data_IF_577431064731
#
_entry.id   IF_577431064731
#
_cell.length_a   1.000
_cell.length_b   1.000
_cell.length_c   1.000
_cell.angle_alpha   90.00
_cell.angle_beta   90.00
_cell.angle_gamma   90.00
#
_symmetry.space_group_name_H-M   'P 1'
#
loop_
_entity.id
_entity.type
_entity.pdbx_description
1 polymer ?
#
# COMPACT_ATOMS: atom_id res chain seq x y z
N UNK A 1 -16.39 0.07 15.06
CA UNK A 1 -15.25 -0.95 15.68
C UNK A 1 -14.20 0.44 15.00
N UNK A 2 -13.16 0.34 16.37
CA UNK A 2 -12.04 1.26 15.52
C UNK A 2 -11.31 0.49 15.02
N UNK A 3 -10.23 1.32 14.63
CA UNK A 3 -9.00 0.24 13.73
C UNK A 3 -8.10 -0.41 14.74
N UNK A 4 -7.97 0.23 15.52
CA UNK A 4 -7.37 -0.88 16.83
C UNK A 4 -7.54 -2.00 16.91
N UNK A 5 -9.19 -2.03 17.35
CA UNK A 5 -9.91 -3.20 17.64
C UNK A 5 -9.95 -4.28 16.22
N UNK A 6 -10.10 -3.73 15.27
CA UNK A 6 -10.09 -4.47 13.62
C UNK A 6 -8.30 -4.92 13.66
N UNK A 7 -7.55 -4.57 13.97
CA UNK A 7 -6.51 -4.93 13.85
C UNK A 7 -6.00 -6.01 14.46
N UNK A 8 -6.41 -5.59 15.73
CA UNK A 8 -6.29 -6.99 16.41
C UNK A 8 -6.95 -8.06 16.19
N UNK A 9 -7.98 -7.88 15.58
CA UNK A 9 -9.18 -8.88 15.26
C UNK A 9 -8.12 -9.62 13.84
N UNK A 10 -7.47 -9.02 12.71
CA UNK A 10 -7.10 -9.62 12.09
C UNK A 10 -5.71 -10.49 12.18
N UNK A 11 -5.22 -9.78 13.55
CA UNK A 11 -3.92 -10.61 14.17
C UNK A 11 -4.00 -11.56 14.95
N UNK A 12 -5.56 -12.20 15.19
CA UNK A 12 -6.05 -13.08 15.87
C UNK A 12 -6.73 -14.07 14.85
N UNK A 13 -6.59 -13.53 13.50
CA UNK A 13 -7.20 -14.57 12.55
C UNK A 13 -8.09 -14.28 11.67
N UNK A 14 -8.94 -12.99 12.25
CA UNK A 14 -10.43 -12.57 11.34
C UNK A 14 -10.19 -11.78 10.12
N UNK A 15 -9.63 -12.68 9.25
CA UNK A 15 -9.30 -11.93 8.21
C UNK A 15 -10.25 -10.69 7.34
N UNK A 16 -11.33 -11.25 7.78
CA UNK A 16 -12.45 -10.69 7.11
C UNK A 16 -12.46 -9.10 7.41
N UNK A 17 -11.93 -8.84 8.73
CA UNK A 17 -11.73 -7.57 9.30
C UNK A 17 -10.67 -6.80 8.26
N UNK A 18 -9.97 -7.58 7.83
CA UNK A 18 -8.83 -7.14 6.58
C UNK A 18 -9.69 -6.31 5.27
N UNK A 19 -10.74 -6.83 5.04
CA UNK A 19 -11.79 -6.07 3.89
C UNK A 19 -11.95 -4.53 4.32
N UNK A 20 -12.47 -4.99 5.26
CA UNK A 20 -13.02 -3.26 5.99
C UNK A 20 -11.93 -2.11 5.59
N UNK A 21 -10.65 -2.50 6.33
CA UNK A 21 -8.98 -1.77 6.01
C UNK A 21 -9.16 -1.46 4.88
N UNK A 22 -9.37 -2.61 3.52
CA UNK A 22 -8.83 -2.23 2.16
C UNK A 22 -10.37 -1.04 1.37
N UNK A 23 -11.66 -1.53 1.88
CA UNK A 23 -12.56 -0.71 1.65
C UNK A 23 -12.64 0.47 2.19
N UNK A 24 -12.02 0.92 2.94
CA UNK A 24 -11.52 2.52 3.68
C UNK A 24 -10.59 3.23 2.80
N UNK A 25 -9.22 2.47 2.64
CA UNK A 25 -8.33 3.03 2.20
C UNK A 25 -8.10 2.45 0.52
N UNK A 26 -8.33 1.83 0.03
CA UNK A 26 -8.22 1.48 -1.23
C UNK A 26 -7.96 3.32 -2.33
N UNK A 27 -8.97 3.43 -2.11
CA UNK A 27 -8.91 5.01 -3.21
C UNK A 27 -7.86 5.81 -2.44
N UNK A 28 -7.53 5.85 -1.73
CA UNK A 28 -6.37 6.59 -1.00
C UNK A 28 -4.79 6.28 -1.93
N UNK A 29 -5.19 4.69 -1.26
CA UNK A 29 -3.59 4.17 -2.13
C UNK A 29 -3.59 4.13 -3.69
N UNK A 30 -5.13 4.10 -4.25
CA UNK A 30 -4.70 4.25 -5.55
C UNK A 30 -4.44 5.71 -6.42
N UNK A 31 -5.09 6.51 -5.31
CA UNK A 31 -4.48 7.75 -5.69
C UNK A 31 -3.15 8.33 -5.67
N UNK A 32 -2.60 7.66 -4.28
CA UNK A 32 -0.78 7.91 -4.71
C UNK A 32 -0.18 7.06 -5.26
N UNK A 33 -0.55 5.72 -5.76
CA UNK A 33 -0.23 5.32 -6.45
C UNK A 33 -0.07 5.87 -8.28
N UNK A 34 -1.46 6.31 -8.38
CA UNK A 34 -1.39 6.54 -9.35
C UNK A 34 -0.71 8.12 -10.03
N UNK A 35 -0.27 8.68 -8.93
CA UNK A 35 0.29 9.74 -9.08
C UNK A 35 1.86 9.83 -9.63
N UNK A 36 2.14 8.90 -9.53
CA UNK A 36 3.85 8.45 -9.72
C UNK A 36 3.95 7.34 -11.27
N UNK A 37 2.58 5.97 -10.51
CA UNK A 37 2.80 5.32 -12.10
C UNK A 37 1.99 5.63 -13.28
N UNK A 38 0.67 6.18 -12.97
CA UNK A 38 -0.11 7.26 -13.90
C UNK A 38 -0.03 6.37 -15.06
N UNK A 39 -0.32 4.58 -14.96
CA UNK A 39 -1.03 4.07 -15.80
C UNK A 39 -1.52 3.08 -14.98
N UNK A 40 -3.06 3.01 -15.08
CA UNK A 40 -4.39 2.55 -14.63
C UNK A 40 -4.05 1.26 -14.46
N UNK A 41 -3.52 0.54 -15.36
CA UNK A 41 -3.54 -1.03 -14.78
C UNK A 41 -2.34 -1.68 -14.24
N UNK A 42 -1.24 -0.88 -14.31
CA UNK A 42 -0.33 -0.87 -13.25
C UNK A 42 -0.89 -0.30 -11.85
N UNK A 43 -1.19 0.92 -11.84
CA UNK A 43 -1.88 1.25 -10.25
C UNK A 43 -2.90 0.66 -9.71
N UNK A 44 -3.74 -0.02 -10.52
CA UNK A 44 -4.39 -1.13 -9.93
C UNK A 44 -4.09 -2.50 -9.43
N UNK A 45 -2.92 -2.87 -10.20
CA UNK A 45 -2.29 -4.03 -9.90
C UNK A 45 -1.24 -3.61 -8.36
N UNK A 46 -0.89 -2.75 -8.58
CA UNK A 46 0.24 -2.48 -7.69
C UNK A 46 -0.84 -2.30 -6.09
N UNK A 47 -1.74 -1.63 -6.16
CA UNK A 47 -2.98 -1.44 -5.24
C UNK A 47 -3.16 -2.51 -4.41
N UNK A 48 -3.43 -3.53 -5.37
CA UNK A 48 -3.52 -4.85 -4.40
C UNK A 48 -2.15 -5.49 -4.18
N UNK A 49 -1.36 -5.41 -4.08
CA UNK A 49 0.44 -5.78 -3.82
C UNK A 49 0.26 -5.04 -2.42
N UNK A 50 0.11 -3.61 -2.66
CA UNK A 50 0.14 -3.03 -1.82
C UNK A 50 -0.67 -3.55 -0.30
N UNK A 51 -1.60 -3.78 -0.54
CA UNK A 51 -2.72 -4.34 0.65
C UNK A 51 -1.97 -6.04 0.67
N UNK A 52 -1.86 -6.89 -0.03
CA UNK A 52 -0.98 -8.14 0.60
C UNK A 52 0.17 -7.84 1.01
N UNK A 53 1.33 -6.82 0.98
CA UNK A 53 2.07 -6.49 1.72
C UNK A 53 1.60 -6.00 3.36
N UNK A 54 0.78 -5.00 3.31
CA UNK A 54 0.20 -4.49 4.26
C UNK A 54 -0.35 -5.66 5.39
N UNK A 55 -0.79 -6.73 4.36
CA UNK A 55 -1.44 -7.72 5.13
C UNK A 55 -0.28 -8.69 5.58
N UNK A 56 0.67 -8.82 5.23
CA UNK A 56 1.58 -9.81 5.70
C UNK A 56 2.47 -9.41 6.43
N UNK A 57 3.22 -7.97 6.60
CA UNK A 57 3.63 -6.65 7.35
C UNK A 57 2.92 -6.00 8.96
N UNK A 58 1.53 -6.51 8.66
CA UNK A 58 0.66 -6.00 9.99
C UNK A 58 1.17 -6.83 11.49
N UNK A 59 1.83 -7.94 11.34
CA UNK A 59 2.14 -7.88 12.70
C UNK A 59 3.58 -6.96 13.24
N UNK A 60 4.28 -6.56 12.40
CA UNK A 60 5.01 -5.76 12.60
C UNK A 60 4.96 -4.70 12.83
N UNK A 61 3.89 -4.13 12.40
CA UNK A 61 3.01 -2.73 12.79
C UNK A 61 2.78 -2.24 14.55
N UNK A 62 3.45 -1.76 15.63
CA UNK A 62 3.40 -1.50 16.38
C UNK A 62 2.33 -0.26 17.09
N UNK A 63 1.75 -0.02 16.02
CA UNK A 63 0.85 1.52 16.65
C UNK A 63 1.72 2.69 16.90
N UNK A 64 2.82 2.64 16.46
CA UNK A 64 3.65 4.31 16.76
C UNK A 64 3.15 5.56 15.94
N UNK A 65 2.44 4.66 14.86
CA UNK A 65 1.78 5.34 14.10
C UNK A 65 -0.02 5.12 14.08
N UNK A 66 -0.89 6.12 13.08
CA UNK A 66 -1.77 6.05 12.80
C UNK A 66 -1.46 5.21 11.76
N UNK A 67 -2.58 3.80 11.42
CA UNK A 67 -2.17 2.73 10.53
C UNK A 67 -2.75 3.67 8.95
N UNK A 68 -3.35 4.34 8.94
CA UNK A 68 -3.04 5.27 7.91
C UNK A 68 -1.96 6.03 7.32
N UNK A 69 -0.95 6.03 8.15
CA UNK A 69 0.71 6.65 8.04
C UNK A 69 0.96 5.68 7.51
N UNK A 70 1.19 4.77 8.43
CA UNK A 70 1.74 3.36 7.91
C UNK A 70 1.48 2.87 6.80
N UNK A 71 0.42 2.88 5.94
CA UNK A 71 -0.27 2.37 5.23
C UNK A 71 0.45 3.22 3.96
N UNK A 72 0.05 4.67 4.06
CA UNK A 72 0.88 5.62 3.13
C UNK A 72 2.21 5.16 2.78
N UNK A 73 3.12 4.85 4.30
CA UNK A 73 4.37 4.69 3.63
C UNK A 73 4.39 3.99 2.54
N UNK A 74 4.00 2.13 2.81
CA UNK A 74 4.11 1.69 2.29
C UNK A 74 3.66 1.04 0.77
N UNK A 75 2.42 2.24 0.39
CA UNK A 75 1.86 3.06 -0.85
C UNK A 75 3.06 3.52 -1.11
N UNK A 76 4.06 4.76 -0.86
CA UNK A 76 4.66 5.34 -1.57
C UNK A 76 6.05 4.79 -2.01
N UNK A 77 6.30 3.80 -1.11
CA UNK A 77 7.56 3.09 -1.57
C UNK A 77 7.51 2.17 -2.17
N UNK A 78 6.57 1.37 -2.60
CA UNK A 78 6.06 0.53 -3.59
C UNK A 78 5.77 1.32 -4.89
N UNK A 79 5.16 2.50 -5.04
CA UNK A 79 5.13 3.28 -6.29
C UNK A 79 6.10 4.09 -6.59
N UNK A 80 7.21 4.30 -5.60
CA UNK A 80 8.27 4.62 -5.83
C UNK A 80 9.39 4.00 -6.51
N UNK A 81 9.06 2.85 -5.98
CA UNK A 81 9.97 1.81 -6.24
C UNK A 81 9.92 1.48 -7.97
N UNK A 82 8.33 1.45 -8.08
CA UNK A 82 7.51 0.50 -9.76
C UNK A 82 8.18 1.90 -10.50
N UNK A 83 8.10 3.43 -10.32
CA UNK A 83 8.68 4.43 -10.56
C UNK A 83 9.79 4.47 -11.33
N UNK A 84 10.37 4.20 -9.98
CA UNK A 84 12.55 3.86 -10.76
C UNK A 84 12.41 2.77 -11.91
N UNK A 85 12.05 1.60 -11.11
CA UNK A 85 12.19 0.88 -12.53
C UNK A 85 12.08 1.08 -13.98
N UNK A 86 10.51 1.44 -14.07
CA UNK A 86 10.02 1.99 -15.20
C UNK A 86 10.84 2.96 -16.02
N UNK A 87 11.07 3.83 -15.07
CA UNK A 87 12.38 5.52 -15.53
C UNK A 87 13.26 4.61 -16.28
N UNK A 88 14.13 3.36 -15.26
CA UNK A 88 15.33 2.98 -15.48
C UNK A 88 15.15 2.26 -16.94
N UNK A 89 13.61 1.14 -17.33
CA UNK A 89 13.71 0.51 -18.28
C UNK A 89 13.24 1.55 -19.90
N UNK A 90 13.04 2.57 -19.63
CA UNK A 90 12.67 3.67 -20.33
C UNK A 90 13.45 4.96 -20.90
N UNK A 91 14.34 4.83 -19.80
CA UNK A 91 15.42 6.31 -19.77
C UNK A 91 16.80 5.72 -19.89
N UNK A 92 18.00 6.15 -20.76
CA UNK A 92 18.86 5.96 -20.94
C UNK A 92 19.28 6.00 -19.20
N UNK A 93 20.43 5.41 -18.46
CA UNK A 93 21.10 6.06 -17.06
C UNK A 93 21.77 7.90 -17.48
N UNK A 94 22.10 7.52 -18.18
CA UNK A 94 22.85 9.55 -18.27
C UNK A 94 22.11 10.71 -17.90
N UNK A 95 20.47 10.25 -18.40
CA UNK A 95 19.69 11.38 -17.98
C UNK A 95 19.82 11.43 -16.23
N UNK A 96 20.20 10.95 -15.22
CA UNK A 96 20.84 11.10 -14.22
C UNK A 96 21.15 11.85 -13.38
#
# INVERSE_FOLDING_TARGET
MNEETLIKNILHGDTRCFATLVDKYKDMVFAVVMRMVKNREDAEDLTQEIFVKAYTSLPKFKGESKFSTWLFRIAFNEASTMYRSNSLDTTPVEDW
#
